data_IF_103193106856
#
_entry.id   IF_103193106856
#
_cell.length_a   1.000
_cell.length_b   1.000
_cell.length_c   1.000
_cell.angle_alpha   90.00
_cell.angle_beta   90.00
_cell.angle_gamma   90.00
#
_symmetry.space_group_name_H-M   'P 1'
#
loop_
_entity.id
_entity.type
_entity.pdbx_description
1 polymer ?
#
# COMPACT_ATOMS: atom_id res chain seq x y z
N UNK A 1 58.82 14.25 29.83
CA UNK A 1 57.80 13.47 29.33
C UNK A 1 56.47 14.09 29.02
N UNK A 2 56.11 15.61 29.68
CA UNK A 2 54.94 16.75 29.46
C UNK A 2 54.99 17.05 27.65
N UNK A 3 56.01 17.27 27.53
CA UNK A 3 56.41 17.77 25.88
C UNK A 3 55.72 16.89 24.77
N UNK A 4 55.78 15.70 25.28
CA UNK A 4 55.43 14.91 24.21
C UNK A 4 54.14 14.36 24.17
N UNK A 5 53.20 14.70 24.98
CA UNK A 5 51.40 14.56 25.42
C UNK A 5 51.25 15.95 24.49
N UNK A 6 51.67 17.02 25.18
CA UNK A 6 51.41 18.38 24.58
C UNK A 6 51.26 18.27 23.12
N UNK A 7 52.27 17.90 22.50
CA UNK A 7 52.45 17.93 20.85
C UNK A 7 51.00 16.92 20.07
N UNK A 8 50.90 15.47 20.80
CA UNK A 8 49.95 14.35 20.17
C UNK A 8 48.68 15.21 20.37
N UNK A 9 48.24 16.48 21.37
CA UNK A 9 46.68 16.72 21.73
C UNK A 9 46.91 17.90 20.40
N UNK A 10 47.55 18.90 20.29
CA UNK A 10 47.57 19.60 18.98
C UNK A 10 47.71 18.91 17.58
N UNK A 11 48.12 17.68 17.11
CA UNK A 11 47.85 17.05 16.27
C UNK A 11 46.26 16.95 15.90
N UNK A 12 45.56 16.54 17.11
CA UNK A 12 44.07 15.83 16.79
C UNK A 12 43.34 17.19 16.46
N UNK A 13 43.54 18.25 17.15
CA UNK A 13 42.82 19.31 17.04
C UNK A 13 42.71 19.76 15.52
N UNK A 14 44.07 19.59 14.66
CA UNK A 14 44.08 20.27 13.51
C UNK A 14 43.69 19.32 12.41
N UNK A 15 43.44 17.93 13.00
CA UNK A 15 42.53 17.25 12.12
C UNK A 15 41.17 17.15 11.38
N UNK A 16 40.05 18.33 12.10
CA UNK A 16 39.18 18.77 11.43
C UNK A 16 37.98 17.85 11.51
N UNK A 17 38.02 16.60 11.92
CA UNK A 17 36.97 15.62 12.30
C UNK A 17 36.16 16.22 13.42
N UNK A 18 34.85 17.25 13.11
CA UNK A 18 33.97 17.70 13.54
C UNK A 18 33.19 16.55 13.92
N UNK A 19 32.54 16.73 15.34
CA UNK A 19 31.48 15.64 16.03
C UNK A 19 29.98 16.25 15.26
N UNK A 20 30.03 16.54 14.11
CA UNK A 20 29.06 16.72 12.94
C UNK A 20 28.73 15.79 11.83
N UNK A 21 29.04 14.57 11.86
CA UNK A 21 28.39 13.91 10.82
C UNK A 21 27.00 12.55 11.35
N UNK A 22 26.72 13.04 12.75
CA UNK A 22 25.55 12.42 13.01
C UNK A 22 24.21 13.16 12.61
N UNK A 23 24.12 14.20 13.36
CA UNK A 23 22.79 15.00 13.21
C UNK A 23 22.66 15.54 11.54
N UNK A 24 23.90 15.36 10.34
CA UNK A 24 23.61 15.37 9.29
C UNK A 24 23.35 14.10 8.31
N UNK A 25 24.06 13.05 9.26
CA UNK A 25 23.37 11.57 8.47
C UNK A 25 22.11 11.45 8.97
N UNK A 26 21.39 11.75 10.38
CA UNK A 26 20.28 11.49 10.33
C UNK A 26 19.22 12.67 9.47
N UNK A 27 19.49 13.62 9.43
CA UNK A 27 18.52 14.46 8.25
C UNK A 27 18.75 14.45 7.02
N UNK A 28 19.75 13.34 6.68
CA UNK A 28 20.21 13.21 4.95
C UNK A 28 18.88 11.63 5.01
N UNK A 29 18.93 11.20 5.85
CA UNK A 29 17.58 9.82 5.96
C UNK A 29 16.79 10.21 6.34
N UNK A 30 16.34 10.82 7.41
CA UNK A 30 14.76 11.60 7.22
C UNK A 30 14.32 12.41 5.60
N UNK A 31 15.00 12.83 4.79
CA UNK A 31 15.50 13.52 4.00
C UNK A 31 14.91 12.61 2.59
N UNK A 32 16.04 11.27 2.98
CA UNK A 32 15.38 10.52 1.37
C UNK A 32 14.44 9.80 1.86
N UNK A 33 14.13 9.47 2.66
CA UNK A 33 12.64 9.00 3.50
C UNK A 33 11.76 9.61 3.10
N UNK A 34 11.72 10.92 3.17
CA UNK A 34 10.18 11.55 2.84
C UNK A 34 10.32 11.90 1.51
N UNK A 35 11.50 11.29 1.05
CA UNK A 35 11.57 12.02 -0.93
C UNK A 35 10.78 10.45 -1.65
N UNK A 36 11.22 9.61 -0.75
CA UNK A 36 10.47 8.43 -1.48
C UNK A 36 8.84 8.27 -1.33
N UNK A 37 8.39 9.05 -0.02
CA UNK A 37 6.64 8.86 0.16
C UNK A 37 6.18 9.93 -0.37
N UNK A 38 7.27 10.80 -1.11
CA UNK A 38 6.57 11.66 -1.63
C UNK A 38 6.58 11.27 -3.29
N UNK A 39 7.41 10.59 -3.26
CA UNK A 39 7.89 10.48 -4.89
C UNK A 39 6.86 9.19 -5.43
N UNK A 40 6.37 8.73 -4.96
CA UNK A 40 5.10 7.05 -4.67
C UNK A 40 3.85 8.06 -5.54
N UNK A 41 3.92 7.98 -7.00
CA UNK A 41 2.82 8.78 -7.11
C UNK A 41 1.55 7.39 -7.09
N UNK A 42 2.06 6.24 -8.27
CA UNK A 42 0.86 5.29 -8.09
C UNK A 42 0.41 4.90 -7.21
N UNK A 43 0.72 5.27 -6.25
CA UNK A 43 0.74 4.40 -4.62
C UNK A 43 0.21 5.20 -3.60
N UNK A 44 -1.01 5.00 -3.10
CA UNK A 44 -1.75 5.81 -1.96
C UNK A 44 -1.10 4.83 -0.55
N UNK A 45 -0.28 6.03 -0.08
CA UNK A 45 0.85 5.86 1.16
C UNK A 45 0.22 7.11 2.48
N UNK A 46 -0.96 6.05 3.09
CA UNK A 46 -1.27 6.51 4.57
C UNK A 46 -0.85 6.38 5.60
N UNK A 47 -0.59 7.18 6.31
CA UNK A 47 0.14 6.66 8.04
C UNK A 47 -0.91 7.17 8.53
N UNK A 48 -1.31 6.54 10.00
CA UNK A 48 -2.23 6.94 11.07
C UNK A 48 -1.58 6.44 12.52
N UNK A 49 -2.12 7.30 13.30
CA UNK A 49 -1.81 7.02 14.53
C UNK A 49 -2.41 5.47 15.07
N UNK A 50 -2.52 4.39 16.51
CA UNK A 50 -3.14 3.50 16.61
C UNK A 50 -4.55 3.39 16.70
N UNK A 51 -5.24 4.65 16.50
CA UNK A 51 -6.62 4.97 16.63
C UNK A 51 -7.23 5.27 15.45
N UNK A 52 -6.14 5.03 14.26
CA UNK A 52 -6.50 4.90 13.06
C UNK A 52 -7.02 6.24 12.36
N UNK A 53 -6.45 7.33 13.11
CA UNK A 53 -6.20 8.53 12.84
C UNK A 53 -5.62 9.18 11.76
N UNK A 54 -5.16 9.47 10.58
CA UNK A 54 -4.38 9.90 9.32
C UNK A 54 -3.31 10.94 10.26
N UNK A 55 -1.99 10.57 10.24
CA UNK A 55 -0.83 11.69 10.56
C UNK A 55 -0.22 12.17 9.35
N UNK A 56 -0.28 11.39 8.29
CA UNK A 56 0.58 11.49 6.89
C UNK A 56 -0.12 10.87 5.71
N UNK A 57 -0.26 11.96 4.52
CA UNK A 57 -1.04 11.44 3.47
C UNK A 57 0.09 11.76 2.33
N UNK A 58 0.52 11.00 1.68
CA UNK A 58 1.61 11.31 0.59
C UNK A 58 0.79 11.78 -0.87
N UNK A 59 1.81 12.26 -2.01
CA UNK A 59 0.73 12.68 -3.41
C UNK A 59 0.37 11.58 -4.22
N UNK A 60 0.97 10.20 -3.60
CA UNK A 60 -0.30 9.39 -4.31
C UNK A 60 -1.50 9.19 -3.64
N UNK A 61 -1.66 9.08 -2.68
CA UNK A 61 -3.07 9.46 -1.86
C UNK A 61 -4.12 10.20 -2.24
N UNK A 62 -3.15 11.64 -2.68
CA UNK A 62 -4.30 12.61 -3.44
C UNK A 62 -4.67 12.09 -4.69
N UNK A 63 -3.17 11.81 -5.16
CA UNK A 63 -4.01 11.36 -6.43
C UNK A 63 -5.10 10.04 -7.12
N UNK A 64 -5.05 9.27 -5.97
CA UNK A 64 -5.78 8.01 -5.68
C UNK A 64 -7.43 7.65 -4.91
N UNK A 65 -7.26 8.94 -4.08
CA UNK A 65 -8.23 8.90 -3.29
C UNK A 65 -8.92 10.39 -3.61
N UNK A 66 -8.58 11.32 -4.10
CA UNK A 66 -8.80 12.49 -4.37
C UNK A 66 -9.32 13.70 -3.55
N UNK A 67 -8.87 13.41 -2.17
CA UNK A 67 -8.45 14.16 -0.89
C UNK A 67 -7.24 14.81 -0.87
N UNK A 68 -6.70 16.21 -0.89
CA UNK A 68 -5.83 16.39 -0.26
C UNK A 68 -5.27 16.08 1.04
N UNK A 69 -4.19 16.14 1.29
CA UNK A 69 -3.51 15.66 2.94
C UNK A 69 -3.93 16.84 3.80
N UNK A 70 -4.18 17.94 3.18
CA UNK A 70 -4.83 18.92 4.51
C UNK A 70 -6.16 18.67 4.60
N UNK A 71 -6.92 18.28 3.64
CA UNK A 71 -8.13 17.32 3.77
C UNK A 71 -8.34 16.47 5.00
N UNK A 72 -7.38 15.34 4.99
CA UNK A 72 -7.12 13.89 5.59
C UNK A 72 -6.81 14.12 6.81
N UNK A 73 -5.68 14.78 6.96
CA UNK A 73 -4.51 15.00 8.53
C UNK A 73 -5.85 15.17 9.27
N UNK A 74 -5.53 14.60 10.21
CA UNK A 74 -6.32 14.10 11.84
C UNK A 74 -7.80 13.55 11.74
N UNK A 75 -8.03 13.19 10.49
CA UNK A 75 -9.26 12.81 10.04
C UNK A 75 -8.59 10.74 9.91
N UNK A 76 -10.12 10.62 10.33
CA UNK A 76 -10.20 8.68 10.24
C UNK A 76 -10.29 7.93 9.36
N UNK A 77 -9.22 7.40 8.79
CA UNK A 77 -8.80 6.75 7.76
C UNK A 77 -9.97 5.80 7.30
N UNK A 78 -11.59 5.38 7.91
CA UNK A 78 -12.60 4.60 7.90
C UNK A 78 -13.22 5.87 7.09
N UNK A 79 -12.82 7.25 6.76
CA UNK A 79 -13.53 7.78 5.55
C UNK A 79 -13.43 7.46 4.00
N UNK A 80 -12.54 7.08 3.91
CA UNK A 80 -12.44 6.61 1.66
C UNK A 80 -13.10 4.71 2.04
N UNK A 81 -13.74 4.51 3.54
CA UNK A 81 -13.85 3.24 2.93
C UNK A 81 -15.63 3.38 3.02
N UNK A 82 -16.47 2.20 2.11
CA UNK A 82 -18.01 2.13 1.77
C UNK A 82 -18.40 2.75 3.01
N UNK A 83 -20.08 2.72 2.64
CA UNK A 83 -20.64 2.89 4.22
C UNK A 83 -20.69 1.44 4.81
N UNK A 84 -20.98 0.64 3.99
CA UNK A 84 -20.91 -1.08 4.50
C UNK A 84 -20.17 -1.75 5.49
N UNK A 85 -19.07 -1.31 4.73
CA UNK A 85 -17.80 -1.52 5.11
C UNK A 85 -17.02 -0.73 6.53
N UNK A 86 -17.66 0.75 6.73
CA UNK A 86 -17.66 1.39 7.92
C UNK A 86 -18.52 0.74 9.14
N UNK A 87 -19.59 0.50 8.65
CA UNK A 87 -21.01 -0.58 9.33
C UNK A 87 -20.15 -1.40 9.66
N UNK A 88 -19.32 -2.44 8.94
CA UNK A 88 -19.34 -3.78 9.83
C UNK A 88 -17.19 -3.61 10.41
N UNK A 89 -17.32 -2.50 10.15
CA UNK A 89 -16.02 -1.94 10.99
C UNK A 89 -14.94 -2.86 10.13
N UNK A 90 -15.09 -2.54 8.95
CA UNK A 90 -13.75 -3.07 8.43
C UNK A 90 -12.24 -3.06 8.93
N UNK A 91 -11.73 -1.67 8.87
CA UNK A 91 -10.64 -0.79 9.25
C UNK A 91 -10.00 -1.89 10.46
N UNK A 92 -10.97 -1.56 11.12
CA UNK A 92 -10.83 -2.04 12.92
C UNK A 92 -9.96 -3.57 12.90
N UNK A 93 -11.02 -4.45 11.81
CA UNK A 93 -10.53 -5.68 11.42
C UNK A 93 -9.20 -5.84 10.58
N UNK A 94 -8.52 -4.84 9.61
CA UNK A 94 -7.32 -5.06 9.29
C UNK A 94 -6.82 -4.81 10.01
N UNK A 95 -6.76 -3.45 10.84
CA UNK A 95 -5.98 -3.02 12.48
C UNK A 95 -5.37 -4.19 13.23
N UNK A 96 -6.24 -4.65 13.57
CA UNK A 96 -6.23 -6.18 14.79
C UNK A 96 -5.22 -7.44 13.58
N UNK A 97 -5.69 -7.64 12.50
CA UNK A 97 -4.85 -8.67 11.60
C UNK A 97 -3.68 -8.38 11.59
N UNK A 98 -3.27 -6.83 11.32
CA UNK A 98 -1.86 -6.51 11.06
C UNK A 98 -1.07 -6.52 12.07
N UNK A 99 -1.69 -6.10 13.25
CA UNK A 99 -1.05 -5.98 14.49
C UNK A 99 -0.80 -7.81 15.04
N UNK A 100 -1.58 -8.84 14.74
CA UNK A 100 -1.18 -10.35 14.98
C UNK A 100 -0.66 -10.86 14.17
N UNK A 101 -0.70 -10.87 12.90
CA UNK A 101 0.11 -11.19 11.83
C UNK A 101 1.62 -10.63 11.01
N UNK A 102 1.24 -9.43 11.46
CA UNK A 102 2.21 -7.92 10.91
C UNK A 102 1.87 -7.56 9.82
N UNK A 103 1.03 -8.01 9.15
CA UNK A 103 0.36 -7.57 7.90
C UNK A 103 -1.31 -7.99 7.66
N UNK A 104 -2.08 -6.82 7.25
CA UNK A 104 -3.24 -7.48 6.30
C UNK A 104 -3.51 -6.55 5.17
N UNK A 105 -3.64 -7.78 4.32
CA UNK A 105 -3.45 -7.78 2.96
C UNK A 105 -5.13 -7.67 2.62
N UNK A 106 -5.70 -6.69 1.86
CA UNK A 106 -7.45 -6.73 1.30
C UNK A 106 -7.75 -6.45 -0.11
N UNK A 107 -9.09 -6.95 -0.96
CA UNK A 107 -8.74 -6.38 -1.94
C UNK A 107 -10.61 -5.98 -2.32
N UNK A 108 -10.81 -4.94 -2.31
CA UNK A 108 -12.31 -4.32 -1.86
C UNK A 108 -12.60 -3.02 -2.54
N UNK A 109 -13.76 -2.71 -2.96
CA UNK A 109 -14.23 -1.57 -3.54
C UNK A 109 -14.02 -0.07 -2.50
N UNK A 110 -13.28 0.98 -2.66
CA UNK A 110 -13.52 1.97 -1.53
C UNK A 110 -13.41 2.92 -2.45
N UNK A 111 -14.39 4.23 -1.95
CA UNK A 111 -14.78 5.95 -1.87
C UNK A 111 -13.41 6.73 -2.37
N UNK A 112 -13.69 7.67 -3.42
CA UNK A 112 -13.09 8.09 -3.50
C UNK A 112 -13.73 10.13 -3.13
N UNK A 113 -13.07 10.95 -2.92
CA UNK A 113 -13.75 12.31 -2.83
C UNK A 113 -14.93 12.45 -3.45
N UNK A 114 -15.04 12.21 -4.66
CA UNK A 114 -16.05 12.82 -5.43
C UNK A 114 -17.47 11.46 -5.10
N UNK A 115 -17.02 10.72 -5.02
CA UNK A 115 -17.72 9.65 -4.17
C UNK A 115 -18.07 8.14 -5.31
N UNK A 116 -16.77 8.71 -5.96
CA UNK A 116 -16.97 7.51 -7.42
C UNK A 116 -16.48 6.06 -6.53
N UNK A 117 -16.94 5.31 -6.81
CA UNK A 117 -15.70 3.24 -6.29
C UNK A 117 -14.93 3.61 -7.23
N UNK A 118 -13.58 2.94 -6.73
CA UNK A 118 -12.57 1.85 -7.27
C UNK A 118 -12.02 0.61 -6.41
N UNK A 119 -11.63 -0.66 -7.32
CA UNK A 119 -11.29 -1.34 -6.48
C UNK A 119 -9.85 -1.31 -6.16
N UNK A 120 -9.74 -1.19 -4.62
CA UNK A 120 -8.32 -1.32 -3.86
C UNK A 120 -7.48 -2.62 -3.98
N UNK A 121 -6.53 -2.39 -4.39
CA UNK A 121 -5.37 -3.71 -3.70
C UNK A 121 -4.95 -2.87 -3.10
N UNK A 122 -5.10 -3.46 -1.29
CA UNK A 122 -4.52 -3.10 -0.07
C UNK A 122 -3.94 -3.61 0.62
N UNK A 123 -2.87 -3.17 1.49
CA UNK A 123 -1.95 -3.69 2.01
C UNK A 123 -1.46 -2.55 3.71
N UNK A 124 -2.35 -3.30 5.06
CA UNK A 124 -1.50 -2.43 6.17
C UNK A 124 -0.62 -3.32 6.34
N UNK A 125 0.01 -2.33 7.05
CA UNK A 125 1.44 -3.03 8.42
C UNK A 125 1.41 -2.25 9.66
N UNK A 126 2.05 -2.50 10.56
CA UNK A 126 1.84 -1.99 11.68
C UNK A 126 3.16 -1.31 11.88
N UNK A 127 2.91 0.31 12.15
CA UNK A 127 4.16 1.30 12.12
C UNK A 127 5.21 0.82 13.33
N UNK A 128 5.94 0.58 13.54
CA UNK A 128 6.83 0.22 14.92
C UNK A 128 7.98 1.40 14.81
N UNK A 129 8.10 2.30 16.40
CA UNK A 129 9.58 2.86 16.63
C UNK A 129 9.99 1.86 17.53
N UNK A 130 11.07 2.57 17.56
CA UNK A 130 12.61 2.31 18.78
C UNK A 130 11.65 1.54 19.79
N UNK A 131 12.26 0.46 20.41
CA UNK A 131 11.89 -0.59 21.29
C UNK A 131 10.55 -1.33 21.25
N UNK A 132 9.95 -1.71 19.71
CA UNK A 132 8.78 -2.03 19.85
C UNK A 132 7.73 -1.76 20.11
N UNK A 133 7.34 -0.15 20.16
CA UNK A 133 6.55 0.71 20.04
C UNK A 133 5.98 0.81 18.73
N UNK A 134 4.41 0.41 19.21
CA UNK A 134 3.61 0.99 18.12
C UNK A 134 2.96 2.15 17.79
N UNK A 135 3.57 2.80 16.74
CA UNK A 135 3.06 4.18 16.45
C UNK A 135 1.85 4.35 15.52
N UNK A 136 1.87 3.10 15.32
CA UNK A 136 -0.13 3.73 14.43
C UNK A 136 0.25 2.74 13.31
N UNK A 137 -0.25 2.91 12.03
CA UNK A 137 -0.29 1.65 11.22
C UNK A 137 0.18 2.82 9.17
N UNK A 138 0.91 2.07 8.82
CA UNK A 138 0.94 2.45 7.40
C UNK A 138 -0.39 1.27 6.41
N UNK A 139 -1.00 2.29 5.63
CA UNK A 139 -1.61 1.56 4.77
C UNK A 139 -1.44 2.00 3.19
N UNK A 140 -0.82 0.94 2.30
CA UNK A 140 -0.80 1.21 0.89
C UNK A 140 -1.91 0.77 -0.54
N UNK A 141 -2.31 1.32 -0.55
CA UNK A 141 -3.42 1.31 -1.79
C UNK A 141 -2.85 1.62 -3.09
N UNK A 142 -3.55 0.90 -4.02
CA UNK A 142 -3.19 0.96 -4.96
C UNK A 142 -4.70 0.86 -6.36
N UNK A 143 -5.26 1.56 -7.22
CA UNK A 143 -6.37 1.24 -7.96
C UNK A 143 -5.39 -0.08 -8.84
N UNK A 144 -6.73 -0.68 -8.86
CA UNK A 144 -7.18 -2.04 -9.55
C UNK A 144 -8.11 -2.05 -10.60
N UNK A 145 -8.86 -1.16 -10.53
CA UNK A 145 -10.36 -1.26 -11.21
C UNK A 145 -10.39 -1.12 -12.13
N UNK A 146 -9.16 -1.26 -13.67
CA UNK A 146 -9.49 -1.30 -14.81
C UNK A 146 -9.27 -3.60 -14.64
N UNK A 147 -8.11 -3.58 -14.01
CA UNK A 147 -7.74 -4.73 -14.06
C UNK A 147 -8.61 -6.06 -13.63
N UNK A 148 -9.68 -5.44 -12.27
CA UNK A 148 -10.77 -5.95 -11.99
C UNK A 148 -11.94 -5.80 -12.64
N UNK A 149 -12.26 -4.99 -13.43
CA UNK A 149 -14.13 -4.81 -14.35
C UNK A 149 -12.89 -5.98 -15.71
N UNK A 150 -11.83 -5.79 -16.39
CA UNK A 150 -11.44 -6.41 -17.34
C UNK A 150 -11.66 -7.73 -16.83
N UNK A 151 -10.87 -8.24 -15.66
CA UNK A 151 -11.24 -9.92 -15.80
C UNK A 151 -12.82 -10.20 -15.32
N UNK A 152 -13.69 -9.22 -14.78
CA UNK A 152 -14.61 -9.85 -14.42
C UNK A 152 -15.65 -9.98 -16.27
N UNK A 153 -15.69 -8.82 -17.08
CA UNK A 153 -15.79 -9.02 -18.38
C UNK A 153 -15.46 -10.45 -19.33
N UNK A 154 -14.26 -11.01 -19.06
CA UNK A 154 -13.69 -12.02 -19.52
C UNK A 154 -14.52 -13.04 -18.76
N UNK A 155 -14.88 -13.34 -17.04
CA UNK A 155 -15.33 -14.19 -16.95
C UNK A 155 -17.13 -14.44 -17.06
N UNK A 156 -17.38 -13.35 -17.30
CA UNK A 156 -18.84 -13.28 -17.73
C UNK A 156 -19.11 -13.61 -19.37
N UNK A 157 -18.34 -13.23 -20.09
CA UNK A 157 -18.01 -13.75 -21.63
C UNK A 157 -18.34 -15.57 -21.75
N UNK A 158 -17.16 -15.82 -21.09
CA UNK A 158 -17.28 -17.75 -20.32
C UNK A 158 -18.41 -18.16 -20.06
N UNK A 159 -18.84 -17.82 -19.12
CA UNK A 159 -19.80 -18.28 -18.37
C UNK A 159 -21.19 -18.45 -19.64
N UNK A 160 -21.76 -16.98 -19.96
CA UNK A 160 -22.41 -17.20 -21.03
C UNK A 160 -22.56 -17.97 -22.15
N UNK A 161 -20.92 -17.96 -22.99
CA UNK A 161 -20.61 -19.10 -23.95
C UNK A 161 -20.50 -19.64 -23.35
N UNK A 162 -20.46 -20.87 -22.12
CA UNK A 162 -20.72 -21.89 -21.61
C UNK A 162 -22.02 -22.33 -21.23
N UNK A 163 -23.06 -21.30 -21.08
CA UNK A 163 -24.40 -21.53 -20.93
C UNK A 163 -24.93 -21.72 -22.18
N UNK A 164 -24.66 -21.26 -23.18
CA UNK A 164 -25.16 -20.90 -24.64
C UNK A 164 -24.75 -22.46 -25.40
N UNK A 165 -23.81 -22.99 -25.31
CA UNK A 165 -23.35 -24.14 -25.61
C UNK A 165 -24.30 -25.69 -25.71
N UNK A 166 -24.38 -24.99 -24.02
CA UNK A 166 -24.92 -26.11 -23.09
C UNK A 166 -26.24 -26.45 -23.44
N UNK A 167 -27.30 -25.34 -23.57
CA UNK A 167 -28.74 -24.78 -23.93
C UNK A 167 -28.75 -25.15 -25.37
N UNK A 168 -27.86 -24.79 -26.40
CA UNK A 168 -27.82 -25.57 -27.85
C UNK A 168 -27.63 -27.20 -27.73
N UNK A 169 -27.27 -27.91 -27.22
CA UNK A 169 -26.68 -29.17 -26.98
C UNK A 169 -25.45 -29.47 -28.49
N UNK A 170 -24.90 -28.50 -28.42
CA UNK A 170 -23.63 -28.57 -29.47
C UNK A 170 -21.91 -29.21 -28.76
N UNK A 171 -22.05 -30.12 -29.85
CA UNK A 171 -20.26 -30.52 -29.06
C UNK A 171 -19.49 -29.51 -30.13
N UNK A 172 -18.40 -28.96 -28.89
CA UNK A 172 -17.55 -27.88 -29.43
C UNK A 172 -16.07 -28.45 -29.06
N UNK A 173 -15.21 -28.83 -29.90
CA UNK A 173 -14.65 -29.15 -30.12
C UNK A 173 -13.02 -28.35 -30.01
N UNK A 174 -11.39 -28.05 -29.51
CA UNK A 174 -10.76 -27.33 -29.64
C UNK A 174 -9.62 -27.95 -29.53
N UNK A 175 -8.61 -27.70 -30.77
CA UNK A 175 -6.90 -28.77 -31.05
C UNK A 175 -6.13 -27.63 -30.96
N UNK A 176 -5.44 -27.77 -30.00
CA UNK A 176 -4.05 -26.94 -29.30
C UNK A 176 -3.27 -28.01 -30.09
N UNK A 177 -2.53 -27.48 -31.47
CA UNK A 177 -1.44 -28.14 -32.73
C UNK A 177 -0.05 -28.05 -31.58
N UNK A 178 0.05 -27.18 -30.81
CA UNK A 178 1.42 -26.96 -29.97
C UNK A 178 1.46 -28.32 -28.97
N UNK A 179 0.65 -28.50 -28.09
CA UNK A 179 -0.08 -29.20 -26.91
C UNK A 179 -0.16 -30.61 -27.84
N UNK A 180 -0.34 -31.18 -29.12
CA UNK A 180 -1.30 -32.21 -29.61
C UNK A 180 -2.41 -32.22 -28.39
N UNK A 181 -3.15 -31.61 -28.38
CA UNK A 181 -4.25 -31.98 -27.06
C UNK A 181 -5.91 -31.20 -27.40
N UNK A 182 -6.78 -32.14 -27.11
CA UNK A 182 -8.10 -32.18 -27.88
C UNK A 182 -9.20 -31.90 -26.51
N UNK A 183 -9.78 -30.51 -26.54
CA UNK A 183 -10.54 -29.85 -25.47
C UNK A 183 -11.93 -30.26 -26.24
N UNK A 184 -12.83 -30.97 -24.99
CA UNK A 184 -14.45 -31.38 -25.55
C UNK A 184 -15.45 -30.70 -24.88
N UNK A 185 -16.16 -30.12 -24.84
CA UNK A 185 -17.41 -29.59 -24.05
C UNK A 185 -18.07 -30.75 -23.43
N UNK A 186 -18.28 -31.00 -22.02
CA UNK A 186 -19.42 -31.82 -21.41
C UNK A 186 -20.80 -31.33 -21.84
N UNK A 187 -21.20 -31.18 -23.33
CA UNK A 187 -22.53 -31.60 -24.29
C UNK A 187 -23.39 -33.06 -23.73
#
# INVERSE_FOLDING_TARGET
MEAQVAHLQKTLEESGIKPGNSRTALASREARHRAVFESAVDFAMILTDPAGVITDWNPGAEHVLGWSATEMLGQAAERFFTPADRASGQIMREMQLALSAGHAADERWHLRKDGQLFWASGEMMPLQGDRNEHLGFVKILRDRTAEHLAGRATEEAQERYRLAAKATNDAIWDWDFAANHVLWNDA
#
